data_IF_100463035294
#
_entry.id   IF_100463035294
#
_cell.length_a   1.000
_cell.length_b   1.000
_cell.length_c   1.000
_cell.angle_alpha   90.00
_cell.angle_beta   90.00
_cell.angle_gamma   90.00
#
_symmetry.space_group_name_H-M   'P 1'
#
loop_
_entity.id
_entity.type
_entity.pdbx_description
1 polymer ?
#
# COMPACT_ATOMS: atom_id res chain seq x y z
N UNK A 1 29.36 -34.19 9.12
CA UNK A 1 29.24 -33.40 7.89
C UNK A 1 28.39 -32.94 6.82
N UNK A 2 27.41 -32.93 7.53
CA UNK A 2 26.10 -32.36 6.51
C UNK A 2 25.71 -30.86 6.70
N UNK A 3 26.77 -30.10 5.49
CA UNK A 3 26.03 -28.78 5.16
C UNK A 3 26.46 -28.72 3.86
N UNK A 4 25.42 -28.17 3.51
CA UNK A 4 26.13 -27.14 1.90
C UNK A 4 24.94 -28.56 1.09
N UNK A 5 24.05 -28.61 0.99
CA UNK A 5 23.00 -29.36 0.11
C UNK A 5 21.59 -28.92 0.41
N UNK A 6 21.39 -27.61 1.67
CA UNK A 6 20.13 -26.76 1.03
C UNK A 6 20.21 -25.90 0.69
N UNK A 7 21.27 -25.19 -0.14
CA UNK A 7 20.95 -23.92 -0.46
C UNK A 7 21.16 -24.01 -1.76
N UNK A 8 21.35 -25.37 -2.95
CA UNK A 8 20.53 -25.15 -4.30
C UNK A 8 19.66 -26.15 -4.92
N UNK A 9 18.56 -25.65 -3.92
CA UNK A 9 16.84 -26.36 -4.17
C UNK A 9 16.78 -25.00 -4.51
N UNK A 10 15.60 -25.43 -5.92
CA UNK A 10 14.98 -24.42 -6.62
C UNK A 10 13.63 -23.94 -5.74
N UNK A 11 13.44 -24.46 -4.57
CA UNK A 11 12.63 -23.41 -3.48
C UNK A 11 13.07 -22.30 -3.03
N UNK A 12 14.46 -22.41 -2.87
CA UNK A 12 15.34 -21.40 -2.22
C UNK A 12 15.28 -19.72 -3.36
N UNK A 13 15.55 -20.48 -4.80
CA UNK A 13 15.38 -19.00 -5.57
C UNK A 13 13.53 -18.73 -5.64
N UNK A 14 12.94 -19.66 -5.61
CA UNK A 14 10.98 -19.64 -5.33
C UNK A 14 11.28 -18.34 -4.46
N UNK A 15 11.55 -18.79 -3.00
CA UNK A 15 11.36 -18.02 -1.83
C UNK A 15 11.83 -16.40 -2.04
N UNK A 16 12.69 -16.54 -2.75
CA UNK A 16 13.66 -14.99 -2.96
C UNK A 16 12.78 -14.06 -3.54
N UNK A 17 12.14 -15.20 -4.81
CA UNK A 17 11.54 -14.51 -5.84
C UNK A 17 10.16 -13.67 -5.47
N UNK A 18 9.53 -14.46 -4.55
CA UNK A 18 8.20 -14.45 -3.89
C UNK A 18 8.33 -13.23 -2.68
N UNK A 19 9.69 -13.33 -1.75
CA UNK A 19 9.87 -12.52 -0.97
C UNK A 19 10.23 -10.82 -1.39
N UNK A 20 10.87 -10.65 -2.75
CA UNK A 20 10.88 -9.93 -3.65
C UNK A 20 9.63 -9.09 -4.56
N UNK A 21 8.62 -9.76 -4.62
CA UNK A 21 6.89 -9.74 -4.91
C UNK A 21 6.76 -9.10 -4.14
N UNK A 22 6.44 -9.63 -2.80
CA UNK A 22 5.88 -8.97 -1.57
C UNK A 22 6.30 -7.73 -1.32
N UNK A 23 7.32 -7.29 -1.49
CA UNK A 23 7.93 -5.85 -1.00
C UNK A 23 7.90 -5.21 -1.70
N UNK A 24 7.95 -5.37 -3.28
CA UNK A 24 7.28 -4.68 -4.34
C UNK A 24 6.13 -4.51 -3.81
N UNK A 25 4.93 -5.04 -3.60
CA UNK A 25 3.65 -4.68 -3.31
C UNK A 25 3.40 -3.99 -2.24
N UNK A 26 4.19 -4.42 -1.22
CA UNK A 26 3.96 -3.61 -0.19
C UNK A 26 4.65 -2.06 -0.49
N UNK A 27 6.10 -2.19 -0.99
CA UNK A 27 6.27 -0.52 -1.53
C UNK A 27 5.28 0.35 -2.09
N UNK A 28 4.44 -0.24 -2.98
CA UNK A 28 3.62 0.39 -4.15
C UNK A 28 2.25 0.65 -2.91
N UNK A 29 2.17 0.01 -2.52
CA UNK A 29 0.69 0.09 -1.29
C UNK A 29 1.19 1.55 -0.29
N UNK A 30 2.21 1.51 0.55
CA UNK A 30 2.77 2.24 1.19
C UNK A 30 2.79 3.69 -0.26
N UNK A 31 3.72 3.62 -1.24
CA UNK A 31 3.73 4.94 -1.59
C UNK A 31 2.25 5.45 -2.37
N UNK A 32 1.39 4.39 -2.54
CA UNK A 32 0.12 4.94 -2.79
C UNK A 32 -0.65 5.71 -1.78
N UNK A 33 -0.73 4.72 -0.75
CA UNK A 33 -1.19 6.04 0.84
C UNK A 33 -0.52 6.71 1.27
N UNK A 34 0.94 6.74 0.79
CA UNK A 34 1.50 8.77 1.25
C UNK A 34 0.93 9.59 -0.03
N UNK A 35 0.25 9.05 -1.31
CA UNK A 35 0.17 9.90 -2.30
C UNK A 35 -1.61 10.54 -2.11
N UNK A 36 -2.23 9.69 -1.93
CA UNK A 36 -3.67 10.28 -1.30
C UNK A 36 -3.21 11.26 -0.43
N UNK A 37 -2.59 10.86 0.98
CA UNK A 37 -2.70 12.21 2.25
C UNK A 37 -1.47 13.40 1.75
N UNK A 38 -1.18 13.11 0.69
CA UNK A 38 -0.70 14.86 0.01
C UNK A 38 -1.76 15.36 -1.21
N UNK A 39 -2.26 14.06 -1.21
CA UNK A 39 -3.23 14.75 -2.28
C UNK A 39 -4.54 15.85 -1.38
N UNK A 40 -5.20 14.82 -0.21
CA UNK A 40 -5.68 15.77 0.43
C UNK A 40 -5.23 16.44 1.04
N UNK A 41 -3.59 16.69 1.48
CA UNK A 41 -3.07 17.68 2.62
C UNK A 41 -2.81 19.13 1.35
N UNK A 42 -2.39 18.88 0.11
CA UNK A 42 -2.65 20.11 -1.32
C UNK A 42 -3.91 20.49 -1.49
N UNK A 43 -4.74 19.69 -1.13
CA UNK A 43 -6.24 20.22 -1.48
C UNK A 43 -7.03 20.99 0.09
N UNK A 44 -6.20 21.21 1.04
CA UNK A 44 -6.27 21.90 2.22
C UNK A 44 -7.23 21.01 3.06
N UNK A 45 -7.60 19.93 2.93
CA UNK A 45 -8.65 18.66 3.36
C UNK A 45 -7.91 18.57 4.75
N UNK A 46 -8.17 18.77 5.87
CA UNK A 46 -7.63 18.12 7.15
C UNK A 46 -8.07 16.70 7.25
N UNK A 47 -7.02 15.58 7.64
CA UNK A 47 -7.44 14.57 7.45
C UNK A 47 -7.13 14.18 9.34
N UNK A 48 -8.19 13.44 9.73
CA UNK A 48 -8.03 12.64 11.10
C UNK A 48 -7.10 11.86 11.18
N UNK A 49 -6.37 11.28 12.47
CA UNK A 49 -5.33 9.97 12.50
C UNK A 49 -5.64 9.12 12.29
N UNK A 50 -7.40 8.75 12.43
CA UNK A 50 -8.26 7.56 11.96
C UNK A 50 -7.92 7.29 10.59
N UNK A 51 -8.22 8.25 9.96
CA UNK A 51 -8.03 8.41 8.04
C UNK A 51 -6.84 7.92 7.80
N UNK A 52 -5.89 8.39 8.33
CA UNK A 52 -4.39 7.99 8.27
C UNK A 52 -3.92 6.69 8.76
N UNK A 53 -4.29 6.44 9.65
CA UNK A 53 -3.85 5.02 9.83
C UNK A 53 -4.59 3.95 8.93
N UNK A 54 -6.25 3.90 8.91
CA UNK A 54 -6.76 3.77 7.30
C UNK A 54 -6.47 3.56 6.23
N UNK A 55 -5.35 4.78 5.89
CA UNK A 55 -5.04 5.03 4.47
C UNK A 55 -3.60 4.15 4.73
N UNK A 56 -2.94 4.08 5.86
CA UNK A 56 -1.85 3.46 5.73
C UNK A 56 -1.39 2.11 6.10
N UNK A 57 -2.68 1.29 6.39
CA UNK A 57 -2.90 -0.04 6.75
C UNK A 57 -3.61 -0.82 5.76
N UNK A 58 -3.94 0.01 4.29
CA UNK A 58 -4.50 -0.65 3.31
C UNK A 58 -3.34 -1.45 2.10
N UNK A 59 -3.56 -2.67 2.48
CA UNK A 59 -2.21 -2.92 1.18
C UNK A 59 -2.58 -3.23 -0.09
N UNK A 60 -4.24 -3.20 -0.37
CA UNK A 60 -4.44 -3.46 -1.49
C UNK A 60 -4.67 -1.99 -2.78
N UNK A 61 -3.99 -2.35 -3.62
CA UNK A 61 -3.62 -1.67 -4.63
C UNK A 61 -4.90 -1.09 -5.56
N UNK A 62 -5.96 -1.42 -6.03
CA UNK A 62 -6.82 -1.55 -6.26
C UNK A 62 -7.98 -0.43 -5.58
N UNK A 63 -8.07 -0.94 -4.01
CA UNK A 63 -8.95 -0.49 -3.53
C UNK A 63 -7.89 1.30 -2.91
N UNK A 64 -6.13 1.11 -3.09
CA UNK A 64 -6.07 2.56 -3.09
C UNK A 64 -6.23 3.41 -4.06
N UNK A 65 -6.06 2.67 -5.21
CA UNK A 65 -6.28 3.81 -6.89
C UNK A 65 -7.70 4.43 -6.81
N UNK A 66 -8.63 3.79 -5.91
CA UNK A 66 -9.90 3.95 -6.01
C UNK A 66 -9.77 5.51 -4.87
N UNK A 67 -9.53 5.31 -4.03
CA UNK A 67 -8.97 6.50 -2.52
C UNK A 67 -8.21 7.60 -3.15
N UNK A 68 -7.25 7.38 -4.01
CA UNK A 68 -6.96 8.33 -5.02
C UNK A 68 -7.57 9.17 -6.15
N UNK A 69 -8.28 8.43 -6.47
CA UNK A 69 -9.42 9.16 -7.63
C UNK A 69 -10.57 9.96 -6.80
N UNK A 70 -10.80 9.73 -5.42
CA UNK A 70 -11.78 10.14 -4.84
C UNK A 70 -11.04 10.90 -4.08
N UNK A 71 -9.89 11.37 -3.91
CA UNK A 71 -8.99 12.33 -2.88
C UNK A 71 -9.06 13.69 -4.03
N UNK A 72 -8.68 13.63 -5.43
CA UNK A 72 -8.95 14.53 -6.11
C UNK A 72 -10.19 15.47 -6.20
N UNK A 73 -11.19 14.59 -5.65
CA UNK A 73 -12.67 14.94 -5.40
C UNK A 73 -13.39 15.23 -4.40
N UNK A 74 -12.51 14.67 -3.36
CA UNK A 74 -13.63 14.65 -1.45
C UNK A 74 -13.96 16.34 -1.35
N UNK A 75 -14.83 16.37 -0.71
CA UNK A 75 -14.90 17.60 0.15
C UNK A 75 -14.67 17.06 1.69
N UNK A 76 -14.49 16.17 1.78
CA UNK A 76 -13.67 15.94 3.71
C UNK A 76 -13.04 14.09 3.48
N UNK A 77 -12.25 14.30 3.91
CA UNK A 77 -11.24 13.11 4.09
C UNK A 77 -11.70 11.53 4.19
N UNK A 78 -12.94 11.57 5.17
CA UNK A 78 -13.92 10.21 5.39
C UNK A 78 -14.49 9.78 3.80
N UNK A 79 -14.58 10.74 2.59
CA UNK A 79 -15.13 10.58 1.70
C UNK A 79 -14.59 9.44 0.94
N UNK A 80 -13.20 9.12 1.37
CA UNK A 80 -12.62 8.37 0.30
C UNK A 80 -12.94 7.17 0.80
N UNK A 81 -13.54 6.59 1.99
CA UNK A 81 -14.53 4.77 2.18
C UNK A 81 -15.43 5.12 1.94
N UNK A 82 -16.54 6.13 1.59
CA UNK A 82 -17.52 5.92 0.44
C UNK A 82 -17.80 5.26 -0.13
N UNK A 83 -18.44 3.78 -0.37
CA UNK A 83 -19.01 3.08 -1.62
C UNK A 83 -20.13 4.35 -2.10
N UNK A 84 -20.07 4.01 -3.43
CA UNK A 84 -21.20 4.23 -4.07
C UNK A 84 -22.14 4.63 -4.19
#
# INVERSE_FOLDING_TARGET
>A
MVGSYFWRHPLAEQVRAEGREEGRQQGRAEAKAQMILQILEWRGIPVSEDVREQVNASTDLDQLEVWAQRAVHATEATELFTEE
#
